data_IF_708946298453
#
_entry.id   IF_708946298453
#
_cell.length_a   1.000
_cell.length_b   1.000
_cell.length_c   1.000
_cell.angle_alpha   90.00
_cell.angle_beta   90.00
_cell.angle_gamma   90.00
#
_symmetry.space_group_name_H-M   'P 1'
#
loop_
_entity.id
_entity.type
_entity.pdbx_description
1 polymer ?
#
# COMPACT_ATOMS: atom_id res chain seq x y z
N UNK A 1 -15.14 30.53 -6.73
CA UNK A 1 -14.71 28.95 -6.99
C UNK A 1 -13.61 28.66 -6.13
N UNK A 2 -13.78 27.80 -5.34
CA UNK A 2 -12.78 27.59 -4.37
C UNK A 2 -11.89 26.46 -5.02
N UNK A 3 -10.82 26.08 -4.46
CA UNK A 3 -9.41 25.85 -4.92
C UNK A 3 -9.47 24.35 -4.08
N UNK A 4 -9.78 23.30 -5.16
CA UNK A 4 -9.48 21.68 -4.79
C UNK A 4 -8.43 21.24 -4.22
N UNK A 5 -8.76 20.36 -3.28
CA UNK A 5 -7.36 19.99 -2.95
C UNK A 5 -7.16 18.73 -3.73
N UNK A 6 -5.44 18.74 -3.79
CA UNK A 6 -4.87 17.94 -4.60
C UNK A 6 -4.19 16.75 -3.57
N UNK A 7 -5.04 15.27 -3.78
CA UNK A 7 -4.54 14.27 -2.80
C UNK A 7 -2.94 14.04 -3.77
N UNK A 8 -2.08 13.25 -2.98
CA UNK A 8 -0.92 12.72 -3.39
C UNK A 8 -0.33 11.57 -2.43
N UNK A 9 -0.75 10.42 -3.10
CA UNK A 9 -0.41 9.44 -2.01
C UNK A 9 1.16 9.77 -1.41
N UNK A 10 1.25 9.50 0.08
CA UNK A 10 2.23 9.46 0.67
C UNK A 10 2.85 7.72 0.72
N UNK A 11 4.11 7.61 0.25
CA UNK A 11 4.46 6.05 -0.07
C UNK A 11 4.95 5.59 1.18
N UNK A 12 5.43 6.44 2.36
CA UNK A 12 6.06 5.80 3.32
C UNK A 12 4.76 5.49 4.50
N UNK A 13 3.79 6.59 4.33
CA UNK A 13 2.53 5.94 5.42
C UNK A 13 1.59 4.98 4.92
N UNK A 14 1.60 5.14 3.45
CA UNK A 14 0.88 3.80 2.72
C UNK A 14 1.85 2.70 3.16
N UNK A 15 3.12 2.52 3.21
CA UNK A 15 3.97 1.57 3.34
C UNK A 15 3.57 0.96 4.87
N UNK A 16 3.62 1.79 5.70
CA UNK A 16 3.04 1.13 7.25
C UNK A 16 1.76 0.41 7.60
N UNK A 17 0.85 1.11 6.11
CA UNK A 17 -0.04 1.12 6.17
C UNK A 17 -0.40 -0.98 5.93
N UNK A 18 0.03 -0.89 4.73
CA UNK A 18 0.70 -2.41 4.01
C UNK A 18 0.62 -3.28 5.18
N UNK A 19 2.02 -2.60 5.94
CA UNK A 19 2.77 -3.89 7.33
C UNK A 19 1.81 -4.12 8.10
N UNK A 20 0.92 -2.74 8.33
CA UNK A 20 0.17 -2.87 9.59
C UNK A 20 -1.19 -3.95 9.17
N UNK A 21 -1.74 -3.64 8.39
CA UNK A 21 -3.01 -4.77 7.56
C UNK A 21 -2.35 -5.67 7.32
N UNK A 22 -1.34 -6.35 6.66
CA UNK A 22 -0.67 -7.87 6.83
C UNK A 22 -0.27 -8.26 8.16
N UNK A 23 -0.14 -7.60 9.08
CA UNK A 23 0.02 -7.89 10.49
C UNK A 23 -1.27 -8.42 11.36
N UNK A 24 -2.29 -7.70 11.00
CA UNK A 24 -3.68 -7.40 11.65
C UNK A 24 -4.10 -8.74 11.29
N UNK A 25 -3.86 -9.38 9.62
CA UNK A 25 -4.46 -10.19 9.38
C UNK A 25 -3.69 -11.71 9.47
N UNK A 26 -2.58 -11.50 10.60
CA UNK A 26 -1.64 -12.88 11.03
C UNK A 26 -0.96 -12.98 9.76
N UNK A 27 -1.01 -12.40 8.97
CA UNK A 27 0.24 -13.15 7.52
C UNK A 27 1.62 -12.34 7.61
N UNK A 28 2.38 -13.25 7.32
CA UNK A 28 3.90 -12.92 7.32
C UNK A 28 4.57 -12.93 5.68
N UNK A 29 5.19 -11.90 5.38
CA UNK A 29 5.97 -11.44 4.76
C UNK A 29 6.29 -12.51 3.11
N UNK A 30 6.34 -13.84 4.04
CA UNK A 30 6.90 -15.08 3.08
C UNK A 30 5.24 -15.04 2.51
N UNK A 31 4.39 -15.45 3.26
CA UNK A 31 3.04 -15.69 2.72
C UNK A 31 2.21 -14.64 1.99
N UNK A 32 2.91 -13.15 1.86
CA UNK A 32 2.31 -12.54 0.65
C UNK A 32 3.54 -12.79 -0.54
N UNK A 33 4.69 -12.85 -0.34
CA UNK A 33 5.67 -13.56 -1.41
C UNK A 33 5.24 -14.43 -2.42
N UNK A 34 5.11 -15.67 -1.53
CA UNK A 34 3.97 -16.95 -1.96
C UNK A 34 2.30 -16.74 -2.79
N UNK A 35 1.53 -15.73 -2.35
CA UNK A 35 0.11 -15.34 -2.49
C UNK A 35 0.79 -14.59 -4.04
N UNK A 36 1.75 -13.64 -4.28
CA UNK A 36 1.74 -12.98 -5.56
C UNK A 36 2.92 -13.53 -6.59
N UNK A 37 4.15 -14.81 -5.83
CA UNK A 37 4.57 -15.74 -6.46
C UNK A 37 5.43 -15.07 -7.15
N UNK A 38 6.20 -14.17 -5.96
CA UNK A 38 7.90 -13.80 -6.55
C UNK A 38 8.78 -14.32 -5.77
N UNK A 39 10.08 -14.28 -6.57
CA UNK A 39 10.95 -15.36 -6.08
C UNK A 39 11.59 -14.87 -4.88
N UNK A 40 11.50 -13.63 -4.70
CA UNK A 40 11.80 -13.01 -3.69
C UNK A 40 11.14 -12.14 -3.11
N UNK A 41 11.07 -11.68 -1.73
CA UNK A 41 10.40 -10.98 -1.04
C UNK A 41 10.90 -9.32 -0.92
N UNK A 42 11.23 -8.70 -1.77
CA UNK A 42 12.22 -7.62 -2.04
C UNK A 42 11.10 -6.22 -2.27
N UNK A 43 10.11 -6.83 -3.26
CA UNK A 43 9.22 -5.97 -3.98
C UNK A 43 8.13 -5.71 -2.34
N UNK A 44 7.43 -6.35 -1.53
CA UNK A 44 6.98 -6.59 -0.46
C UNK A 44 7.78 -5.62 0.84
N UNK A 45 9.07 -5.96 0.82
CA UNK A 45 9.89 -4.58 1.93
C UNK A 45 10.11 -3.88 1.27
N UNK A 46 10.25 -3.20 0.28
CA UNK A 46 10.76 -1.90 -0.26
C UNK A 46 9.13 -1.25 -0.25
N UNK A 47 7.80 -2.43 -0.64
CA UNK A 47 6.74 -1.42 -0.24
C UNK A 47 6.23 -0.97 1.43
N UNK A 48 6.53 -1.96 2.28
CA UNK A 48 6.81 -1.19 3.65
C UNK A 48 7.38 -0.75 4.09
N UNK A 49 8.63 -0.29 3.23
CA UNK A 49 9.70 1.05 3.55
C UNK A 49 9.23 2.44 2.87
N UNK A 50 8.37 2.41 1.98
CA UNK A 50 8.18 3.38 1.30
C UNK A 50 9.09 4.07 0.40
N UNK A 51 9.76 2.66 0.13
CA UNK A 51 10.59 2.66 -1.24
C UNK A 51 9.86 3.12 -2.61
N UNK A 52 9.25 2.18 -2.73
CA UNK A 52 8.18 1.95 -4.07
C UNK A 52 6.86 1.76 -3.45
N UNK A 53 5.84 2.29 -4.53
CA UNK A 53 4.72 1.64 -4.14
C UNK A 53 4.10 0.52 -4.84
N UNK A 54 3.11 -0.22 -4.74
CA UNK A 54 2.99 -1.40 -5.08
C UNK A 54 2.52 -0.75 -6.55
N UNK A 55 2.74 -1.82 -7.68
CA UNK A 55 1.76 -1.54 -9.18
C UNK A 55 0.02 -1.20 -8.96
N UNK A 56 -0.66 -1.30 -10.01
CA UNK A 56 -2.14 -1.25 -9.76
C UNK A 56 -2.72 -2.17 -9.58
N UNK A 57 -2.22 -3.51 -10.83
CA UNK A 57 -2.68 -4.59 -9.98
C UNK A 57 -2.14 -4.94 -8.97
N UNK A 58 -0.95 -5.15 -8.23
CA UNK A 58 -0.52 -5.57 -6.70
C UNK A 58 -1.40 -4.90 -5.77
N UNK A 59 -1.43 -4.04 -5.91
CA UNK A 59 -2.58 -2.88 -5.29
C UNK A 59 -3.81 -3.60 -5.02
N UNK A 60 -4.53 -3.55 -6.29
CA UNK A 60 -5.54 -4.67 -6.01
C UNK A 60 -5.72 -5.81 -5.32
N UNK A 61 -4.53 -6.71 -5.95
CA UNK A 61 -4.43 -7.94 -5.33
C UNK A 61 -4.07 -8.35 -3.69
N UNK A 62 -3.54 -6.78 -3.42
CA UNK A 62 -3.34 -6.35 -1.50
C UNK A 62 -4.80 -6.36 -1.28
N UNK A 63 -5.33 -5.49 -2.14
CA UNK A 63 -6.90 -5.04 -1.31
C UNK A 63 -7.57 -6.79 -1.09
N UNK A 64 -7.70 -7.52 -2.24
CA UNK A 64 -8.33 -8.60 -2.02
C UNK A 64 -8.17 -9.66 -0.63
N UNK A 65 -6.81 -9.56 -0.44
CA UNK A 65 -6.02 -10.26 0.52
C UNK A 65 -6.01 -10.01 1.60
N UNK A 66 -6.17 -8.22 1.79
CA UNK A 66 -6.81 -8.10 3.04
C UNK A 66 -8.02 -7.31 3.71
N UNK A 67 -8.85 -8.00 2.36
CA UNK A 67 -10.20 -7.93 2.78
C UNK A 67 -10.53 -6.47 2.83
N UNK A 68 -9.78 -5.09 2.25
CA UNK A 68 -10.43 -4.04 2.35
C UNK A 68 -10.13 -3.43 0.57
N UNK A 69 -11.13 -2.35 0.52
CA UNK A 69 -10.99 -1.66 -0.27
C UNK A 69 -9.67 -0.90 -0.82
N UNK A 70 -8.91 -0.53 -1.91
CA UNK A 70 -7.59 -0.05 -1.99
C UNK A 70 -7.64 1.60 -1.81
N UNK A 71 -8.73 1.99 -1.35
CA UNK A 71 -8.56 3.21 -0.67
C UNK A 71 -8.46 3.50 0.93
N UNK A 72 -8.69 2.30 1.43
CA UNK A 72 -7.37 1.79 2.99
C UNK A 72 -6.76 1.50 2.96
N UNK A 73 -5.75 1.04 2.23
CA UNK A 73 -4.38 0.89 1.82
C UNK A 73 -3.75 1.97 1.67
N UNK A 74 -3.61 2.78 0.48
CA UNK A 74 -3.47 4.49 -0.17
C UNK A 74 -3.33 5.05 1.25
N UNK A 75 -2.74 6.05 1.94
CA UNK A 75 -2.76 6.90 2.86
C UNK A 75 -2.51 8.19 1.88
N UNK A 76 -2.98 9.20 1.58
CA UNK A 76 -3.12 10.35 0.92
C UNK A 76 -2.39 11.49 1.80
N UNK A 77 -1.55 12.47 0.91
CA UNK A 77 -1.18 13.89 1.61
C UNK A 77 -2.12 14.50 1.28
N UNK A 78 -3.31 15.72 1.78
CA UNK A 78 -3.18 16.82 1.06
C UNK A 78 -2.76 17.65 0.44
N UNK A 79 -2.50 18.25 -0.13
CA UNK A 79 -2.02 19.42 -0.73
C UNK A 79 -3.02 20.60 -1.12
N UNK A 80 -3.01 21.67 -1.02
CA UNK A 80 -4.13 22.98 -0.64
C UNK A 80 -3.06 23.63 -2.41
N UNK A 81 -3.64 23.97 -3.30
CA UNK A 81 -3.43 24.81 -4.15
C UNK A 81 -3.71 26.42 -3.94
N UNK A 82 -2.79 27.29 -3.46
CA UNK A 82 -3.24 28.33 -3.10
C UNK A 82 -2.91 29.27 -4.96
#
# INVERSE_FOLDING_TARGET
MGMKAYPVIDPVATGNNIRRLRMERGLTVRELQSYFGFEEPRAIYKWQKGESLPTVDNLYALGTLFEVPMDQILVPVIKLHI
#
